data_IF_786041100904
#
_entry.id   IF_786041100904
#
_cell.length_a   1.000
_cell.length_b   1.000
_cell.length_c   1.000
_cell.angle_alpha   90.00
_cell.angle_beta   90.00
_cell.angle_gamma   90.00
#
_symmetry.space_group_name_H-M   'P 1'
#
loop_
_entity.id
_entity.type
_entity.pdbx_description
1 polymer ?
#
# COMPACT_ATOMS: atom_id res chain seq x y z
N UNK A 1 15.11 -4.01 -17.87
CA UNK A 1 14.89 -2.34 -17.98
C UNK A 1 15.87 -1.25 -17.24
N UNK A 2 15.92 0.16 -17.90
CA UNK A 2 16.58 1.41 -16.82
C UNK A 2 15.92 1.54 -15.52
N UNK A 3 14.86 1.18 -15.36
CA UNK A 3 14.56 1.16 -13.99
C UNK A 3 14.73 0.25 -13.24
N UNK A 4 14.76 -0.75 -13.83
CA UNK A 4 15.52 -2.35 -13.04
C UNK A 4 17.50 -1.85 -12.09
N UNK A 5 17.63 -1.08 -12.71
CA UNK A 5 19.29 -0.53 -12.76
C UNK A 5 19.22 0.91 -11.78
N UNK A 6 18.06 1.76 -12.06
CA UNK A 6 17.87 2.68 -10.77
C UNK A 6 17.58 2.13 -9.67
N UNK A 7 16.41 1.40 -9.27
CA UNK A 7 16.09 0.97 -8.02
C UNK A 7 16.95 -0.55 -7.54
N UNK A 8 17.62 -1.15 -8.64
CA UNK A 8 18.38 -2.26 -7.61
C UNK A 8 17.26 -3.39 -8.20
N UNK A 9 16.70 -3.29 -8.48
CA UNK A 9 15.21 -4.74 -8.43
C UNK A 9 15.95 -5.46 -9.53
N UNK A 10 15.10 -6.83 -9.09
CA UNK A 10 15.58 -8.10 -9.53
C UNK A 10 14.44 -7.87 -10.77
N UNK A 11 13.76 -7.10 -11.07
CA UNK A 11 13.04 -7.45 -12.17
C UNK A 11 11.86 -5.72 -12.05
N UNK A 12 10.86 -5.17 -13.29
CA UNK A 12 10.45 -4.26 -13.10
C UNK A 12 9.22 -4.72 -14.58
N UNK A 13 8.40 -4.05 -14.15
CA UNK A 13 6.68 -4.88 -15.20
C UNK A 13 6.27 -3.03 -15.10
N UNK A 14 6.43 -2.99 -16.56
CA UNK A 14 5.85 -1.58 -16.92
C UNK A 14 4.31 -1.90 -16.98
N UNK A 15 2.95 -1.12 -16.66
CA UNK A 15 2.03 -0.65 -16.65
C UNK A 15 1.53 0.52 -16.87
N UNK A 16 0.16 0.45 -17.60
CA UNK A 16 -0.68 1.84 -17.94
C UNK A 16 -0.79 3.06 -17.58
N UNK A 17 -0.46 2.70 -15.87
CA UNK A 17 -0.92 4.26 -15.19
C UNK A 17 -0.11 3.84 -13.82
N UNK A 18 0.46 5.02 -12.96
CA UNK A 18 0.82 4.70 -11.44
C UNK A 18 -0.56 3.91 -10.66
N UNK A 19 -1.55 4.25 -10.83
CA UNK A 19 -2.41 3.45 -10.27
C UNK A 19 -2.63 1.71 -10.71
N UNK A 20 -2.42 1.84 -11.72
CA UNK A 20 -2.01 0.28 -12.14
C UNK A 20 -0.76 -0.32 -11.39
N UNK A 21 0.36 0.41 -11.34
CA UNK A 21 1.32 0.04 -10.95
C UNK A 21 1.14 -0.35 -9.28
N UNK A 22 0.08 0.56 -8.76
CA UNK A 22 0.14 0.01 -7.09
C UNK A 22 -1.15 -0.51 -6.75
N UNK A 23 -2.17 -0.92 -7.59
CA UNK A 23 -3.42 -1.82 -7.30
C UNK A 23 -3.20 -3.24 -8.19
N UNK A 24 -2.03 -3.65 -8.50
CA UNK A 24 -1.72 -5.03 -9.37
C UNK A 24 -0.75 -5.83 -8.22
N UNK A 25 -0.36 -4.90 -7.48
CA UNK A 25 0.47 -5.92 -6.84
C UNK A 25 -0.21 -5.75 -5.39
N UNK A 26 -1.17 -5.06 -5.05
CA UNK A 26 -2.00 -5.14 -4.10
C UNK A 26 -2.91 -6.35 -4.12
N UNK A 27 -3.21 -6.35 -5.00
CA UNK A 27 -4.53 -7.71 -5.31
C UNK A 27 -3.63 -9.22 -5.83
N UNK A 28 -2.24 -8.76 -6.02
CA UNK A 28 -1.46 -9.73 -5.81
C UNK A 28 -1.34 -10.58 -5.01
N UNK A 29 -0.88 -9.67 -3.73
CA UNK A 29 -0.41 -10.47 -2.27
C UNK A 29 -1.90 -10.50 -1.16
N UNK A 30 -3.19 -10.17 -1.53
CA UNK A 30 -3.99 -10.30 -0.70
C UNK A 30 -5.46 -11.09 -1.50
N UNK A 31 -5.87 -11.76 0.16
CA UNK A 31 -7.25 -12.55 -0.65
C UNK A 31 -8.24 -11.85 0.25
N UNK A 32 -9.27 -12.81 0.30
CA UNK A 32 -10.09 -12.63 1.37
C UNK A 32 -9.99 -12.91 2.67
N UNK A 33 -10.38 -12.00 3.85
CA UNK A 33 -10.12 -12.39 5.06
C UNK A 33 -8.30 -11.87 5.67
N UNK A 34 -7.36 -11.51 4.62
CA UNK A 34 -6.31 -10.71 4.95
C UNK A 34 -6.89 -9.44 5.53
N UNK A 35 -5.56 -9.09 6.11
CA UNK A 35 -5.64 -7.58 6.74
C UNK A 35 -4.65 -6.86 5.81
N UNK A 36 -4.72 -5.46 5.64
CA UNK A 36 -3.49 -4.63 4.97
C UNK A 36 -4.00 -3.03 5.75
N UNK A 37 -2.72 -2.49 6.11
CA UNK A 37 -2.38 -1.51 6.98
C UNK A 37 -1.92 -0.24 5.92
N UNK A 38 -2.59 0.53 5.58
CA UNK A 38 -2.67 1.91 4.66
C UNK A 38 -2.08 2.87 5.84
N UNK A 39 -1.07 4.06 5.10
CA UNK A 39 -0.71 4.85 5.59
C UNK A 39 -2.19 5.98 5.43
N UNK A 40 -2.40 6.85 6.16
CA UNK A 40 -3.69 7.61 6.44
C UNK A 40 -3.52 8.51 5.08
N UNK A 41 -2.22 9.47 5.28
CA UNK A 41 -2.17 10.55 4.07
C UNK A 41 -1.89 10.25 2.57
N UNK A 42 -1.84 8.46 2.07
CA UNK A 42 -1.73 8.11 0.81
C UNK A 42 -2.52 8.79 -0.05
N UNK A 43 -1.82 8.66 -1.50
CA UNK A 43 -2.47 9.06 -2.92
C UNK A 43 -3.98 8.81 -2.52
N UNK A 44 -5.27 9.68 -2.78
CA UNK A 44 -6.69 9.12 -2.61
C UNK A 44 -7.21 8.68 -3.48
N UNK A 45 -6.87 8.59 -4.44
CA UNK A 45 -7.07 6.89 -6.04
C UNK A 45 -6.78 5.58 -4.88
N UNK A 46 -5.87 5.44 -4.30
CA UNK A 46 -5.37 4.36 -3.79
C UNK A 46 -6.12 3.89 -2.74
N UNK A 47 -6.54 5.04 -1.54
CA UNK A 47 -6.99 5.15 -0.71
C UNK A 47 -9.16 4.78 -1.42
N UNK A 48 -9.38 5.36 -2.28
CA UNK A 48 -11.00 4.99 -2.82
C UNK A 48 -10.63 3.41 -3.41
N UNK A 49 -9.84 2.88 -4.29
CA UNK A 49 -9.82 1.54 -4.40
C UNK A 49 -9.44 0.40 -3.23
N UNK A 50 -8.80 0.82 -2.03
CA UNK A 50 -8.90 0.44 -1.03
C UNK A 50 -10.41 0.12 0.16
N UNK A 51 -11.04 1.03 -0.13
CA UNK A 51 -12.19 1.37 0.46
C UNK A 51 -13.49 1.05 -0.18
N UNK A 52 -13.43 0.80 -1.98
CA UNK A 52 -14.31 0.06 -2.98
C UNK A 52 -13.68 -1.36 -3.04
N UNK A 53 -12.88 -1.24 -3.84
CA UNK A 53 -12.85 -2.59 -4.17
C UNK A 53 -12.17 -4.10 -3.44
N UNK A 54 -10.88 -3.46 -2.60
CA UNK A 54 -10.20 -4.30 -1.63
C UNK A 54 -11.23 -4.82 -0.40
N UNK A 55 -11.75 -3.95 -0.15
CA UNK A 55 -13.31 -4.41 0.79
C UNK A 55 -13.96 -5.33 0.20
N UNK A 56 -14.47 -4.79 -1.29
CA UNK A 56 -15.47 -6.07 -1.90
C UNK A 56 -15.10 -7.05 -1.67
N UNK A 57 -13.60 -7.10 -1.93
CA UNK A 57 -12.74 -8.34 -2.20
C UNK A 57 -12.62 -8.95 -0.60
N UNK A 58 -13.24 -8.08 0.46
CA UNK A 58 -13.39 -9.37 1.75
C UNK A 58 -11.98 -8.97 2.30
N UNK A 59 -10.87 -8.02 1.95
CA UNK A 59 -9.79 -7.41 2.50
C UNK A 59 -10.41 -6.61 4.10
N UNK A 60 -9.67 -6.87 5.17
CA UNK A 60 -9.51 -5.69 6.39
C UNK A 60 -8.77 -4.93 5.72
N UNK A 61 -9.19 -3.19 5.70
CA UNK A 61 -8.16 -1.96 5.85
C UNK A 61 -8.39 -1.51 7.26
N UNK A 62 -7.12 -1.42 7.63
CA UNK A 62 -6.65 -0.20 8.43
C UNK A 62 -5.64 0.78 8.16
N UNK A 63 -6.16 1.85 8.25
CA UNK A 63 -5.21 3.19 7.89
C UNK A 63 -4.38 3.28 9.36
N UNK A 64 -3.23 4.00 9.34
CA UNK A 64 -2.34 4.61 10.32
C UNK A 64 -1.80 6.07 10.28
N UNK A 65 -1.49 6.41 11.61
CA UNK A 65 -0.95 7.36 11.39
C UNK A 65 0.52 7.58 10.55
N UNK A 66 0.88 8.19 9.59
CA UNK A 66 2.27 8.42 9.18
C UNK A 66 3.38 8.66 10.42
N UNK A 67 3.13 9.47 11.27
CA UNK A 67 3.96 9.53 12.18
C UNK A 67 4.16 8.15 13.64
N UNK A 68 3.52 6.85 13.38
CA UNK A 68 2.85 6.01 14.06
C UNK A 68 4.72 5.71 14.71
N UNK A 69 6.13 5.94 13.74
CA UNK A 69 7.24 4.87 13.94
C UNK A 69 7.00 3.53 14.72
N UNK A 70 7.61 3.02 15.63
CA UNK A 70 7.62 1.88 15.99
C UNK A 70 6.09 1.38 16.17
N UNK A 71 5.53 2.39 16.53
CA UNK A 71 4.00 1.84 16.99
C UNK A 71 3.15 0.58 16.61
N UNK A 72 3.51 1.27 14.92
CA UNK A 72 3.12 0.41 13.83
C UNK A 72 3.06 -1.57 14.08
N UNK A 73 4.19 -1.94 14.71
CA UNK A 73 4.34 -3.19 15.08
C UNK A 73 3.10 -3.29 16.00
N UNK A 74 2.38 -2.53 16.97
CA UNK A 74 1.11 -3.52 17.58
C UNK A 74 -0.48 -3.27 17.02
N UNK A 75 0.18 -2.87 14.92
CA UNK A 75 -1.25 -2.95 14.36
C UNK A 75 -1.13 -4.26 13.45
N UNK A 76 -0.09 -4.74 13.80
CA UNK A 76 0.77 -6.01 12.74
C UNK A 76 -0.88 -7.37 13.21
N UNK A 77 -1.60 -7.60 12.46
CA UNK A 77 -2.26 -9.05 13.54
C UNK A 77 -1.66 -10.09 12.72
N UNK A 78 -1.70 -11.23 12.92
CA UNK A 78 -1.25 -12.71 12.33
C UNK A 78 -2.29 -13.04 11.11
N UNK A 79 -2.91 -12.12 10.29
CA UNK A 79 -3.29 -11.91 8.83
C UNK A 79 -3.09 -10.71 8.12
N UNK A 80 -2.13 -10.05 8.68
CA UNK A 80 -1.36 -8.87 7.72
C UNK A 80 0.00 -9.15 7.32
N UNK A 81 -1.09 -8.70 5.85
CA UNK A 81 -0.10 -9.43 4.49
C UNK A 81 0.88 -8.16 4.00
N UNK A 82 -0.13 -7.27 3.75
CA UNK A 82 0.94 -5.42 3.00
C UNK A 82 0.41 -4.69 4.17
N UNK A 83 1.61 -3.64 4.59
CA UNK A 83 1.65 -2.66 5.07
C UNK A 83 1.98 -1.96 3.73
N UNK A 84 1.49 -0.71 3.50
CA UNK A 84 1.47 -0.24 2.36
C UNK A 84 1.84 1.19 2.50
N UNK A 85 2.90 2.08 2.40
CA UNK A 85 3.38 3.17 2.85
C UNK A 85 3.92 4.12 1.62
N UNK A 86 4.04 5.47 2.39
CA UNK A 86 4.25 6.67 1.07
C UNK A 86 5.12 7.65 1.72
N UNK A 87 5.94 8.19 1.22
CA UNK A 87 6.94 9.15 1.98
C UNK A 87 7.69 9.95 0.26
N UNK A 88 7.93 11.28 0.65
CA UNK A 88 6.68 12.08 1.12
C UNK A 88 4.92 11.74 1.17
N UNK A 89 4.15 11.79 2.34
CA UNK A 89 2.87 11.61 1.93
C UNK A 89 2.32 12.81 0.56
N UNK A 90 1.38 12.34 0.48
CA UNK A 90 0.04 12.99 -0.54
C UNK A 90 -0.21 14.26 -0.13
N UNK A 91 0.41 15.05 -0.58
CA UNK A 91 -0.58 16.58 -0.22
C UNK A 91 0.44 17.46 1.21
N UNK A 92 0.69 16.20 2.12
CA UNK A 92 0.53 16.66 3.22
C UNK A 92 2.44 16.34 3.82
N UNK A 93 3.27 15.82 2.79
CA UNK A 93 4.79 15.91 2.82
C UNK A 93 5.64 15.53 4.33
N UNK A 94 4.52 14.91 5.17
CA UNK A 94 5.50 13.97 5.89
C UNK A 94 6.66 12.82 5.89
N UNK A 95 7.61 12.42 6.88
CA UNK A 95 8.25 11.57 6.06
C UNK A 95 8.28 10.63 7.19
N UNK A 96 8.25 9.06 6.86
CA UNK A 96 8.21 8.51 7.81
C UNK A 96 9.16 7.78 8.20
#
# INVERSE_FOLDING_TARGET
>A
LAVDALEGSAGTIAVPSGLAAVTIPLVTFVSAGDHLLIVDSVYHPTRNFADTMLKRLGVEIEYYDPRIGAGIAALIKPNTKVVFTESPGSNTYEVQ
#
